data_IF_720040822289
#
_entry.id   IF_720040822289
#
_cell.length_a   1.000
_cell.length_b   1.000
_cell.length_c   1.000
_cell.angle_alpha   90.00
_cell.angle_beta   90.00
_cell.angle_gamma   90.00
#
_symmetry.space_group_name_H-M   'P 1'
#
loop_
_entity.id
_entity.type
_entity.pdbx_description
1 polymer ?
#
# COMPACT_ATOMS: atom_id res chain seq x y z
N UNK A 1 -22.88 -4.36 5.08
CA UNK A 1 -21.98 -5.22 4.61
C UNK A 1 -21.96 -5.18 3.03
N UNK A 2 -22.20 -4.60 2.28
CA UNK A 2 -21.75 -3.60 0.99
C UNK A 2 -20.17 -2.77 1.04
N UNK A 3 -20.33 -1.98 1.91
CA UNK A 3 -18.90 -1.26 2.41
C UNK A 3 -17.61 -1.90 2.67
N UNK A 4 -18.48 -3.35 3.74
CA UNK A 4 -17.30 -3.88 4.01
C UNK A 4 -16.96 -4.72 3.07
N UNK A 5 -17.33 -5.37 1.92
CA UNK A 5 -16.88 -5.91 1.02
C UNK A 5 -16.48 -5.49 -0.30
N UNK A 6 -16.61 -4.14 -0.26
CA UNK A 6 -15.79 -3.42 -1.34
C UNK A 6 -14.36 -2.70 -0.50
N UNK A 7 -14.51 -2.78 0.86
CA UNK A 7 -13.09 -1.71 1.12
C UNK A 7 -11.95 -2.96 1.55
N UNK A 8 -12.84 -4.72 2.24
CA UNK A 8 -11.88 -5.43 1.48
C UNK A 8 -11.29 -5.89 0.87
N UNK A 9 -12.17 -5.94 -0.09
CA UNK A 9 -11.53 -6.21 -1.31
C UNK A 9 -10.55 -5.15 -2.30
N UNK A 10 -10.66 -3.87 -1.68
CA UNK A 10 -9.78 -2.39 -2.21
C UNK A 10 -8.90 -2.96 -1.21
N UNK A 11 -8.72 -3.43 -0.02
CA UNK A 11 -7.52 -3.43 1.05
C UNK A 11 -6.46 -4.41 0.34
N UNK A 12 -7.22 -5.71 -0.01
CA UNK A 12 -6.49 -6.91 -0.84
C UNK A 12 -6.30 -6.11 -1.66
N UNK A 13 -6.70 -5.94 -3.10
CA UNK A 13 -6.21 -5.24 -4.34
C UNK A 13 -4.89 -4.47 -3.83
N UNK A 14 -5.12 -2.94 -3.18
CA UNK A 14 -3.87 -2.08 -2.53
C UNK A 14 -2.67 -3.01 -2.03
N UNK A 15 -2.79 -4.36 -1.30
CA UNK A 15 -2.23 -5.28 -0.54
C UNK A 15 -1.19 -5.48 -1.47
N UNK A 16 -1.60 -6.43 -2.74
CA UNK A 16 -0.85 -6.65 -3.64
C UNK A 16 -0.16 -5.64 -4.67
N UNK A 17 -0.89 -4.46 -4.68
CA UNK A 17 -0.03 -3.58 -5.19
C UNK A 17 0.69 -2.92 -4.68
N UNK A 18 1.08 -2.80 -3.09
CA UNK A 18 2.30 -2.43 -2.85
C UNK A 18 3.51 -3.29 -2.95
N UNK A 19 3.02 -4.67 -3.02
CA UNK A 19 3.72 -5.94 -2.64
C UNK A 19 4.84 -5.50 -4.53
N UNK A 20 3.79 -5.43 -5.37
CA UNK A 20 4.36 -5.28 -6.54
C UNK A 20 5.56 -4.22 -6.73
N UNK A 21 4.85 -3.18 -6.72
CA UNK A 21 5.28 -1.42 -6.60
C UNK A 21 6.73 -1.40 -5.58
N UNK A 22 7.00 -2.04 -4.28
CA UNK A 22 8.26 -2.38 -3.65
C UNK A 22 8.84 -3.44 -4.20
N UNK A 23 8.12 -4.82 -4.86
CA UNK A 23 9.64 -5.48 -6.06
C UNK A 23 9.82 -4.70 -6.83
N UNK A 24 8.68 -3.57 -7.93
CA UNK A 24 9.80 -2.49 -8.52
C UNK A 24 10.72 -2.13 -8.54
N UNK A 25 10.30 -1.04 -7.19
CA UNK A 25 11.49 -0.26 -6.46
C UNK A 25 12.52 -0.56 -5.81
N UNK A 26 12.77 -1.88 -5.05
CA UNK A 26 13.46 -2.48 -4.27
C UNK A 26 14.28 -3.95 -4.97
N UNK A 27 13.05 -4.59 -5.41
CA UNK A 27 13.46 -5.86 -5.91
C UNK A 27 14.33 -6.20 -7.00
N UNK A 28 15.62 -7.07 -7.00
CA UNK A 28 15.75 -7.38 -8.31
C UNK A 28 17.45 -7.02 -8.00
N UNK A 29 18.42 -7.44 -8.55
CA UNK A 29 19.71 -7.43 -8.80
C UNK A 29 20.29 -5.94 -8.64
N UNK A 30 19.87 -5.32 -7.55
CA UNK A 30 20.18 -3.48 -8.19
C UNK A 30 21.62 -3.85 -7.07
N UNK A 31 22.38 -4.27 -7.92
CA UNK A 31 23.77 -4.31 -7.59
C UNK A 31 24.35 -3.02 -7.06
N UNK A 32 24.22 -1.94 -7.87
CA UNK A 32 24.80 -0.64 -8.09
C UNK A 32 24.16 0.23 -7.04
N UNK A 33 24.34 0.79 -6.17
CA UNK A 33 23.82 2.30 -5.42
C UNK A 33 23.16 3.30 -6.56
N UNK A 34 21.71 2.17 -6.11
CA UNK A 34 20.13 3.62 -6.15
C UNK A 34 20.37 4.89 -5.33
N UNK A 35 20.64 5.99 -6.52
CA UNK A 35 20.72 7.39 -5.55
C UNK A 35 20.19 7.42 -5.00
N UNK A 36 20.68 8.13 -3.77
CA UNK A 36 20.03 8.86 -2.75
C UNK A 36 18.21 9.55 -3.09
N UNK A 37 18.21 10.39 -3.75
CA UNK A 37 16.84 10.59 -4.25
C UNK A 37 16.15 9.51 -4.84
N UNK A 38 16.54 8.56 -5.69
CA UNK A 38 15.59 7.38 -5.62
C UNK A 38 15.38 6.62 -4.76
N UNK A 39 16.01 6.22 -3.68
CA UNK A 39 15.52 5.85 -2.08
C UNK A 39 14.55 7.02 -2.13
N UNK A 40 14.92 8.19 -1.45
CA UNK A 40 13.99 9.21 -1.00
C UNK A 40 12.57 8.83 -1.69
N UNK A 41 12.36 8.83 -3.24
CA UNK A 41 11.10 9.08 -4.02
C UNK A 41 10.55 7.60 -3.84
N UNK A 42 11.14 6.57 -3.59
CA UNK A 42 10.33 5.05 -3.50
C UNK A 42 10.40 5.43 -1.78
N UNK A 43 10.46 5.88 -1.12
CA UNK A 43 10.07 5.68 0.12
C UNK A 43 8.66 7.03 0.16
N UNK A 44 8.95 7.98 -0.47
CA UNK A 44 7.76 8.70 -0.70
C UNK A 44 6.29 8.18 -0.86
N UNK A 45 6.78 7.57 -2.34
CA UNK A 45 5.52 6.22 -2.92
C UNK A 45 4.97 5.38 -1.95
N UNK A 46 6.05 4.51 -1.62
CA UNK A 46 5.35 3.76 -0.29
C UNK A 46 4.65 4.16 0.84
N UNK A 47 5.11 5.44 1.40
CA UNK A 47 4.34 6.37 2.34
C UNK A 47 3.10 6.75 2.01
N UNK A 48 2.47 7.11 0.83
CA UNK A 48 1.54 6.91 0.15
C UNK A 48 0.69 6.07 0.00
N UNK A 49 1.23 4.90 -0.43
CA UNK A 49 0.31 3.80 -0.49
C UNK A 49 0.13 3.11 0.45
N UNK A 50 0.82 3.20 1.70
CA UNK A 50 0.74 2.53 3.21
C UNK A 50 -0.78 3.63 3.70
N UNK A 51 -0.54 4.79 3.52
CA UNK A 51 -2.22 5.54 4.16
C UNK A 51 -3.18 5.11 3.46
N UNK A 52 -3.16 4.52 2.18
CA UNK A 52 -4.29 4.40 1.26
C UNK A 52 -4.43 3.28 2.10
N UNK A 53 -3.91 1.76 1.99
CA UNK A 53 -4.33 0.40 2.89
C UNK A 53 -4.70 1.07 4.42
N UNK A 54 -4.05 1.95 5.03
CA UNK A 54 -4.54 2.48 6.55
C UNK A 54 -6.19 2.86 6.30
N UNK A 55 -6.20 3.79 5.47
CA UNK A 55 -7.68 4.41 5.07
C UNK A 55 -8.85 3.10 4.83
N UNK A 56 -8.18 2.19 3.74
CA UNK A 56 -9.59 0.90 3.71
C UNK A 56 -9.39 0.19 4.70
N UNK A 57 -8.81 -0.17 5.88
CA UNK A 57 -8.47 -0.81 6.95
C UNK A 57 -9.48 0.22 7.92
N UNK A 58 -9.38 1.34 8.15
CA UNK A 58 -9.89 2.01 8.84
C UNK A 58 -11.55 2.48 8.67
N UNK A 59 -12.10 2.00 7.01
CA UNK A 59 -13.46 2.01 6.79
C UNK A 59 -13.50 0.80 7.21
N UNK A 60 -12.93 -0.81 7.14
CA UNK A 60 -13.58 -1.77 7.13
C UNK A 60 -13.42 -2.13 8.84
N UNK A 61 -12.69 -1.63 10.08
CA UNK A 61 -13.09 -1.25 11.05
C UNK A 61 -14.04 -0.30 11.69
N UNK A 62 -14.51 0.72 11.17
CA UNK A 62 -15.64 1.52 11.63
C UNK A 62 -16.78 0.89 10.69
N UNK A 63 -17.13 0.54 9.86
CA UNK A 63 -17.93 -0.62 9.15
C UNK A 63 -18.59 -1.79 10.32
N UNK A 64 -17.26 -2.00 10.63
CA UNK A 64 -17.62 -3.18 11.44
C UNK A 64 -18.16 -3.37 12.91
N UNK A 65 -17.34 -1.80 13.43
CA UNK A 65 -18.24 -1.78 14.81
C UNK A 65 -19.44 -0.83 15.03
N UNK A 66 -20.13 -0.63 13.79
CA UNK A 66 -21.89 -0.67 13.99
C UNK A 66 -22.24 0.34 14.69
N UNK A 67 -21.94 1.51 14.86
CA UNK A 67 -22.54 3.16 14.84
C UNK A 67 -23.07 3.49 13.86
#
# INVERSE_FOLDING_TARGET
>A
YATIAYSSAGALIFSLYIVYDVQMMIGGNHKYSISPEEYIMAALNLYIDIINLFMFILSIIGASSGD
#
